data_IF_289773132544
#
_entry.id   IF_289773132544
#
_cell.length_a   1.000
_cell.length_b   1.000
_cell.length_c   1.000
_cell.angle_alpha   90.00
_cell.angle_beta   90.00
_cell.angle_gamma   90.00
#
_symmetry.space_group_name_H-M   'P 1'
#
loop_
_entity.id
_entity.type
_entity.pdbx_description
1 polymer ?
#
# COMPACT_ATOMS: atom_id res chain seq x y z
N UNK A 1 -60.34 -11.80 -14.30
CA UNK A 1 -58.62 -11.76 -15.42
C UNK A 1 -58.06 -10.80 -15.32
N UNK A 2 -57.92 -10.35 -13.47
CA UNK A 2 -56.88 -9.71 -12.98
C UNK A 2 -55.80 -10.51 -12.42
N UNK A 3 -55.49 -11.87 -12.16
CA UNK A 3 -54.33 -12.79 -11.22
C UNK A 3 -53.00 -12.06 -11.72
N UNK A 4 -53.04 -12.33 -13.68
CA UNK A 4 -51.72 -12.86 -13.86
C UNK A 4 -50.89 -11.87 -13.77
N UNK A 5 -51.12 -10.42 -13.66
CA UNK A 5 -50.40 -9.29 -13.61
C UNK A 5 -49.67 -8.91 -12.72
N UNK A 6 -49.73 -9.64 -11.44
CA UNK A 6 -49.47 -9.44 -10.20
C UNK A 6 -47.77 -10.15 -10.22
N UNK A 7 -48.20 -11.28 -10.88
CA UNK A 7 -47.06 -12.65 -10.52
C UNK A 7 -45.98 -12.58 -11.45
N UNK A 8 -46.10 -11.55 -12.74
CA UNK A 8 -44.99 -11.32 -14.14
C UNK A 8 -44.18 -10.12 -13.07
N UNK A 9 -44.59 -9.00 -12.36
CA UNK A 9 -44.13 -8.08 -11.62
C UNK A 9 -43.57 -8.19 -10.39
N UNK A 10 -43.89 -9.76 -9.96
CA UNK A 10 -43.24 -9.94 -8.67
C UNK A 10 -41.92 -10.89 -8.87
N UNK A 11 -41.95 -11.48 -9.94
CA UNK A 11 -41.26 -12.20 -10.57
C UNK A 11 -39.82 -11.40 -11.63
N UNK A 12 -40.69 -10.00 -12.20
CA UNK A 12 -39.45 -9.18 -12.47
C UNK A 12 -38.61 -8.43 -11.42
N UNK A 13 -39.38 -8.34 -9.98
CA UNK A 13 -38.40 -7.83 -9.02
C UNK A 13 -37.93 -8.68 -8.46
N UNK A 14 -38.06 -9.96 -8.25
CA UNK A 14 -37.08 -10.53 -7.97
C UNK A 14 -36.08 -11.10 -9.07
N UNK A 15 -36.09 -10.67 -9.88
CA UNK A 15 -35.27 -10.78 -11.05
C UNK A 15 -34.39 -9.97 -10.87
N UNK A 16 -34.51 -9.00 -11.06
CA UNK A 16 -33.88 -7.36 -10.81
C UNK A 16 -32.91 -7.65 -9.47
N UNK A 17 -33.56 -7.85 -8.60
CA UNK A 17 -33.21 -8.13 -7.03
C UNK A 17 -31.84 -9.06 -7.36
N UNK A 18 -32.22 -10.36 -7.77
CA UNK A 18 -31.22 -11.03 -7.89
C UNK A 18 -30.02 -10.65 -8.83
N UNK A 19 -29.99 -9.84 -9.84
CA UNK A 19 -29.52 -9.45 -10.78
C UNK A 19 -28.64 -7.66 -10.26
N UNK A 20 -29.06 -7.20 -9.23
CA UNK A 20 -28.28 -6.61 -8.34
C UNK A 20 -27.40 -6.99 -7.08
N UNK A 21 -27.87 -8.25 -6.77
CA UNK A 21 -26.87 -8.90 -6.21
C UNK A 21 -25.51 -9.89 -6.28
N UNK A 22 -25.86 -9.94 -7.80
CA UNK A 22 -24.53 -10.34 -8.44
C UNK A 22 -23.51 -9.29 -8.82
N UNK A 23 -23.62 -8.26 -8.54
CA UNK A 23 -22.05 -7.03 -8.37
C UNK A 23 -21.97 -6.61 -7.33
N UNK A 24 -21.89 -7.26 -6.23
CA UNK A 24 -21.05 -7.01 -4.84
C UNK A 24 -19.64 -7.23 -6.06
N UNK A 25 -19.11 -6.59 -6.33
CA UNK A 25 -17.56 -6.13 -6.75
C UNK A 25 -17.09 -6.69 -4.98
N UNK A 26 -15.81 -7.49 -5.35
CA UNK A 26 -15.23 -7.47 -4.27
C UNK A 26 -14.25 -6.31 -3.98
N UNK A 27 -14.73 -5.58 -2.65
CA UNK A 27 -14.12 -4.30 -2.04
C UNK A 27 -12.24 -4.68 -2.18
N UNK A 28 -11.65 -4.16 -3.31
CA UNK A 28 -9.94 -4.41 -3.43
C UNK A 28 -9.01 -3.51 -2.28
N UNK A 29 -7.91 -4.27 -2.68
CA UNK A 29 -6.79 -3.70 -2.31
C UNK A 29 -6.47 -2.11 -2.43
N UNK A 30 -5.92 -1.50 -1.46
CA UNK A 30 -6.64 -0.22 -1.42
C UNK A 30 -8.17 0.11 -1.24
N UNK A 31 -8.42 0.51 -0.25
CA UNK A 31 -10.03 0.72 -0.25
C UNK A 31 -10.59 0.85 -0.88
N UNK A 32 -11.99 0.59 -1.87
CA UNK A 32 -12.25 1.05 -2.59
C UNK A 32 -11.95 1.20 -3.96
N UNK A 33 -10.37 -0.05 -4.65
CA UNK A 33 -9.58 0.18 -5.02
C UNK A 33 -10.25 -1.03 -6.61
N UNK A 34 -9.28 -1.05 -7.40
CA UNK A 34 -9.36 -1.83 -8.75
C UNK A 34 -8.13 -2.27 -8.85
N UNK A 35 -8.28 -3.71 -9.09
CA UNK A 35 -6.88 -4.30 -9.92
C UNK A 35 -6.01 -3.56 -10.91
N UNK A 36 -5.07 -3.53 -10.41
CA UNK A 36 -3.50 -2.69 -10.97
C UNK A 36 -3.62 -3.35 -12.44
N UNK A 37 -3.74 -4.46 -12.63
CA UNK A 37 -3.14 -5.08 -14.11
C UNK A 37 -1.57 -4.81 -14.05
N UNK A 38 -1.19 -4.78 -14.86
CA UNK A 38 0.15 -4.72 -15.37
C UNK A 38 0.33 -2.41 -15.71
N UNK A 39 -0.11 -1.47 -15.53
CA UNK A 39 -0.03 -0.27 -15.27
C UNK A 39 0.68 0.42 -14.59
N UNK A 40 1.08 -0.49 -13.14
CA UNK A 40 2.26 0.02 -12.98
C UNK A 40 2.92 -0.72 -12.01
N UNK A 41 3.76 -1.83 -13.33
CA UNK A 41 4.70 -2.57 -13.52
C UNK A 41 5.69 -2.86 -12.40
N UNK A 42 6.39 -1.49 -12.09
CA UNK A 42 7.56 -1.10 -11.10
C UNK A 42 7.05 -0.95 -9.82
N UNK A 43 5.46 -1.14 -9.04
CA UNK A 43 5.42 -1.49 -7.56
C UNK A 43 4.86 -2.81 -7.89
N UNK A 44 5.74 -3.03 -6.31
CA UNK A 44 6.30 -4.28 -5.91
C UNK A 44 5.67 -4.68 -4.71
N UNK A 45 5.54 -5.82 -4.36
CA UNK A 45 5.30 -6.27 -2.97
C UNK A 45 6.78 -6.56 -2.00
N UNK A 46 6.75 -6.10 -0.73
CA UNK A 46 8.14 -6.29 -0.20
C UNK A 46 7.64 -6.92 0.95
N UNK A 47 8.65 -7.96 1.07
CA UNK A 47 8.26 -8.61 2.60
C UNK A 47 9.79 -8.89 3.07
N UNK A 48 9.67 -8.28 4.34
CA UNK A 48 10.92 -8.13 5.36
C UNK A 48 10.91 -9.54 5.98
N UNK A 49 12.28 -10.25 6.32
CA UNK A 49 12.15 -11.00 7.41
C UNK A 49 13.28 -10.01 8.31
N UNK A 50 13.40 -11.02 9.72
CA UNK A 50 13.61 -10.44 10.78
C UNK A 50 14.25 -11.67 11.40
N UNK A 51 15.66 -11.25 12.26
CA UNK A 51 16.36 -11.72 13.28
C UNK A 51 15.16 -12.36 14.83
N UNK A 52 14.28 -13.28 15.12
CA UNK A 52 13.11 -13.38 16.03
C UNK A 52 13.72 -13.97 17.38
N UNK A 53 14.74 -14.49 17.36
CA UNK A 53 15.47 -14.82 18.66
C UNK A 53 17.12 -14.53 19.12
N UNK A 54 17.57 -13.58 17.92
CA UNK A 54 18.99 -12.91 18.33
C UNK A 54 19.68 -13.98 17.82
N UNK A 55 19.61 -15.03 17.45
CA UNK A 55 20.51 -16.36 16.75
C UNK A 55 20.92 -16.59 15.93
N UNK A 56 22.33 -16.17 15.54
CA UNK A 56 22.82 -16.04 14.10
C UNK A 56 22.95 -17.53 14.02
N UNK A 57 22.90 -18.72 14.47
CA UNK A 57 22.56 -19.34 13.92
C UNK A 57 20.79 -20.15 13.42
N UNK A 58 20.36 -19.31 13.54
CA UNK A 58 19.11 -19.70 13.68
C UNK A 58 18.46 -18.70 12.58
N UNK A 59 17.96 -19.02 10.61
CA UNK A 59 17.70 -18.19 9.99
C UNK A 59 16.71 -17.09 10.39
N UNK A 60 16.91 -16.24 9.86
CA UNK A 60 15.61 -14.82 9.83
C UNK A 60 14.24 -15.57 8.90
N UNK A 61 13.21 -15.22 9.58
CA UNK A 61 11.84 -15.65 9.05
C UNK A 61 11.32 -14.14 8.70
N UNK A 62 10.19 -14.71 7.76
CA UNK A 62 9.14 -13.34 7.20
C UNK A 62 8.60 -12.87 8.82
N UNK A 63 8.13 -11.51 8.76
CA UNK A 63 7.58 -11.05 9.95
C UNK A 63 6.69 -10.00 9.45
N UNK A 64 7.04 -9.26 8.38
CA UNK A 64 5.97 -8.37 8.19
C UNK A 64 5.88 -8.09 6.55
N UNK A 65 5.14 -7.41 5.80
CA UNK A 65 4.99 -6.67 4.33
C UNK A 65 4.72 -5.25 4.35
N UNK A 66 5.31 -5.29 3.06
CA UNK A 66 4.68 -3.59 2.79
C UNK A 66 4.89 -3.57 1.17
N UNK A 67 4.42 -2.27 0.61
CA UNK A 67 4.11 -1.80 -0.95
C UNK A 67 6.13 -1.48 -0.76
N UNK A 68 6.29 -1.24 -2.43
CA UNK A 68 7.65 -0.34 -2.65
C UNK A 68 7.48 -0.26 -3.95
N UNK A 69 8.38 0.77 -4.68
CA UNK A 69 8.57 1.22 -5.88
C UNK A 69 9.72 1.10 -6.23
N UNK A 70 10.30 0.65 -7.93
CA UNK A 70 11.32 0.36 -8.15
C UNK A 70 11.79 1.63 -9.17
N UNK A 71 12.64 2.12 -8.40
CA UNK A 71 13.43 3.23 -8.57
C UNK A 71 14.58 2.96 -9.57
N UNK A 72 15.51 2.10 -9.87
CA UNK A 72 16.07 1.31 -10.99
C UNK A 72 16.32 0.09 -11.04
N UNK A 73 17.41 -0.99 -11.47
CA UNK A 73 17.11 -2.30 -11.54
C UNK A 73 17.70 -2.45 -10.18
N UNK A 74 18.14 -1.79 -9.50
CA UNK A 74 18.35 -2.86 -8.19
C UNK A 74 18.08 -1.91 -7.24
N UNK A 75 17.57 -0.84 -7.21
CA UNK A 75 16.95 -0.08 -6.08
C UNK A 75 15.27 0.02 -6.04
N UNK A 76 14.54 0.10 -4.62
CA UNK A 76 13.44 -0.66 -4.61
C UNK A 76 12.86 0.67 -3.38
N UNK A 77 12.16 1.66 -3.41
CA UNK A 77 11.79 2.53 -2.29
C UNK A 77 10.74 1.78 -1.64
N UNK A 78 10.57 2.35 -0.53
CA UNK A 78 9.79 2.10 0.91
C UNK A 78 9.38 2.68 1.91
N UNK A 79 8.50 1.93 2.47
CA UNK A 79 8.67 2.97 3.76
C UNK A 79 9.77 2.43 5.24
N UNK A 80 10.18 3.37 5.91
CA UNK A 80 11.46 3.40 6.96
C UNK A 80 10.98 2.43 8.01
N UNK A 81 9.60 1.81 8.42
CA UNK A 81 8.99 1.53 9.41
C UNK A 81 8.69 0.32 8.89
N UNK A 82 9.09 -0.38 7.32
CA UNK A 82 8.93 -1.49 7.07
C UNK A 82 10.55 -1.75 7.25
N UNK A 83 11.08 -1.27 6.89
CA UNK A 83 12.84 -1.62 7.07
C UNK A 83 14.00 -1.86 8.43
N UNK A 84 13.06 -0.81 8.99
CA UNK A 84 13.08 -0.99 10.47
C UNK A 84 13.42 -2.75 11.42
N UNK A 85 14.68 -2.73 11.70
CA UNK A 85 14.79 -4.16 12.49
C UNK A 85 14.56 -5.33 11.51
N UNK A 86 13.91 -5.06 10.03
CA UNK A 86 14.15 -6.45 8.86
C UNK A 86 16.21 -6.16 8.75
N UNK A 87 16.65 -7.81 8.84
CA UNK A 87 17.91 -8.06 8.34
C UNK A 87 17.61 -8.36 6.38
N UNK A 88 16.83 -8.89 6.56
CA UNK A 88 16.55 -9.12 4.19
C UNK A 88 15.47 -8.26 4.32
N UNK A 89 15.17 -8.90 2.97
CA UNK A 89 14.07 -8.55 2.13
C UNK A 89 13.68 -9.23 0.75
N UNK A 90 12.40 -9.44 0.32
CA UNK A 90 12.02 -10.26 -0.50
C UNK A 90 11.15 -9.51 -1.51
N UNK A 91 11.06 -9.69 -2.96
CA UNK A 91 10.69 -8.38 -3.79
C UNK A 91 10.29 -9.17 -5.08
N UNK A 92 8.48 -8.73 -5.27
CA UNK A 92 7.87 -9.76 -6.38
C UNK A 92 7.12 -8.34 -6.89
N UNK A 93 7.48 -8.82 -7.93
CA UNK A 93 6.50 -7.64 -9.29
C UNK A 93 5.48 -8.04 -10.08
N UNK A 94 4.79 -9.56 -9.80
CA UNK A 94 3.75 -10.22 -10.22
C UNK A 94 2.82 -9.02 -9.92
N UNK A 95 1.52 -8.95 -10.60
CA UNK A 95 0.15 -8.18 -10.58
C UNK A 95 -0.59 -9.33 -9.42
N UNK A 96 -0.40 -10.15 -9.07
CA UNK A 96 -1.03 -11.18 -8.43
C UNK A 96 -2.43 -11.31 -8.87
N UNK A 97 -3.09 -12.33 -8.19
CA UNK A 97 -2.55 -12.97 -6.71
C UNK A 97 -1.53 -13.41 -6.82
N UNK A 98 -0.59 -13.04 -5.73
CA UNK A 98 0.79 -13.78 -5.89
C UNK A 98 0.25 -14.92 -4.50
N UNK A 99 1.14 -16.56 -5.18
CA UNK A 99 0.84 -17.21 -3.96
C UNK A 99 1.52 -17.41 -3.12
N UNK A 100 0.80 -17.77 -1.85
CA UNK A 100 1.40 -18.64 -0.36
C UNK A 100 1.84 -19.68 -0.26
N UNK A 101 2.33 -20.11 -0.01
CA UNK A 101 2.93 -21.24 0.44
C UNK A 101 2.38 -22.09 1.90
N UNK A 102 1.26 -21.03 2.32
CA UNK A 102 0.43 -21.60 3.84
C UNK A 102 -0.92 -21.40 3.39
N UNK A 103 -1.60 -22.56 3.72
CA UNK A 103 -3.15 -21.85 3.71
C UNK A 103 -3.67 -21.46 4.75
N UNK A 104 -2.76 -20.91 6.20
CA UNK A 104 -2.26 -20.71 7.76
C UNK A 104 -2.73 -19.31 7.49
N UNK A 105 -4.34 -18.66 8.10
CA UNK A 105 -4.27 -17.37 8.19
C UNK A 105 -3.75 -17.31 9.74
N UNK A 106 -3.02 -16.06 9.95
CA UNK A 106 -2.50 -14.60 8.99
C UNK A 106 -1.07 -14.75 8.60
N UNK A 107 -0.33 -15.93 8.62
CA UNK A 107 0.47 -15.51 7.77
C UNK A 107 1.13 -15.47 6.40
N UNK A 108 0.45 -15.31 5.42
CA UNK A 108 0.60 -15.22 4.55
C UNK A 108 1.47 -14.58 4.01
N UNK A 109 2.70 -14.93 3.71
CA UNK A 109 3.75 -14.22 3.09
C UNK A 109 4.05 -15.67 2.39
N UNK A 110 4.49 -14.75 0.61
CA UNK A 110 4.78 -15.38 -0.44
C UNK A 110 5.96 -16.05 -0.09
N UNK A 111 6.23 -17.35 -0.46
CA UNK A 111 7.86 -18.26 0.04
C UNK A 111 7.80 -18.69 -1.32
N UNK A 112 9.26 -17.91 -1.75
CA UNK A 112 9.63 -18.45 -2.84
C UNK A 112 9.08 -18.42 -4.09
N UNK A 113 9.15 -18.23 -5.32
CA UNK A 113 9.07 -18.06 -6.10
C UNK A 113 9.54 -17.51 -7.45
N UNK A 114 9.46 -17.82 -8.97
CA UNK A 114 10.48 -17.82 -9.90
C UNK A 114 10.41 -16.25 -10.33
N UNK A 115 10.40 -15.50 -9.81
CA UNK A 115 9.93 -14.01 -9.67
C UNK A 115 10.18 -13.31 -8.21
N UNK A 116 10.30 -13.68 -7.27
CA UNK A 116 11.10 -13.10 -6.38
C UNK A 116 12.89 -12.61 -6.48
N UNK A 117 13.16 -11.57 -5.57
CA UNK A 117 14.30 -10.38 -5.59
C UNK A 117 14.83 -10.35 -4.61
N UNK A 118 15.79 -11.26 -3.70
CA UNK A 118 16.71 -10.53 -2.76
C UNK A 118 17.18 -9.60 -2.38
N UNK A 119 17.00 -8.87 -1.36
CA UNK A 119 18.01 -7.28 -0.88
C UNK A 119 18.00 -7.05 0.30
N UNK A 120 18.78 -5.65 0.76
CA UNK A 120 19.15 -5.38 1.82
C UNK A 120 18.43 -4.25 2.40
N UNK A 121 17.76 -4.62 3.48
CA UNK A 121 17.00 -3.22 3.36
C UNK A 121 17.78 -1.97 4.30
N UNK A 122 17.63 -0.71 4.11
CA UNK A 122 18.26 0.21 4.85
C UNK A 122 17.23 1.47 4.94
N UNK A 123 17.09 1.51 6.54
CA UNK A 123 16.32 2.54 6.70
C UNK A 123 16.99 4.14 6.93
N UNK A 124 16.23 5.12 6.43
CA UNK A 124 16.51 6.65 6.63
C UNK A 124 17.11 7.00 7.79
N UNK A 125 18.15 7.68 8.33
CA UNK A 125 18.57 8.10 9.47
C UNK A 125 17.59 9.20 9.94
N UNK A 126 17.07 8.64 11.42
CA UNK A 126 16.50 9.43 11.91
C UNK A 126 14.86 8.95 11.99
N UNK A 127 14.83 7.97 11.66
CA UNK A 127 13.84 7.06 11.57
C UNK A 127 13.10 7.20 12.91
N UNK A 128 11.75 7.27 13.60
CA UNK A 128 11.26 7.06 14.83
C UNK A 128 9.88 7.35 15.00
N UNK A 129 9.36 6.30 16.07
CA UNK A 129 8.00 6.76 16.43
C UNK A 129 7.86 8.25 17.83
N UNK A 130 7.96 9.19 17.68
CA UNK A 130 7.48 10.58 18.32
C UNK A 130 6.10 10.07 19.10
N UNK A 131 5.90 9.72 19.90
CA UNK A 131 4.53 9.89 20.80
C UNK A 131 5.06 10.97 21.64
N UNK A 132 3.88 11.70 21.14
CA UNK A 132 3.27 12.94 21.94
C UNK A 132 2.33 12.63 22.99
N UNK A 133 2.84 13.08 24.14
CA UNK A 133 1.44 13.16 25.54
C UNK A 133 0.52 13.78 25.23
N UNK A 134 0.48 14.20 24.37
CA UNK A 134 -0.94 15.13 23.63
C UNK A 134 -2.15 14.56 23.16
N UNK A 135 -2.09 13.02 23.36
CA UNK A 135 -2.84 12.66 22.49
C UNK A 135 -3.28 13.08 21.42
N UNK A 136 -2.75 13.45 20.26
CA UNK A 136 -2.24 13.29 18.85
C UNK A 136 -1.61 11.98 18.55
N UNK A 137 -2.04 11.42 17.24
CA UNK A 137 -1.38 10.56 16.49
C UNK A 137 0.05 10.67 16.81
N UNK A 138 0.92 9.72 17.33
CA UNK A 138 1.93 9.72 16.86
C UNK A 138 2.78 9.65 16.07
N UNK A 139 3.99 10.75 15.69
CA UNK A 139 4.42 11.10 14.26
C UNK A 139 5.08 10.48 14.25
N UNK A 140 5.34 10.05 12.61
CA UNK A 140 6.64 8.74 11.78
C UNK A 140 6.81 9.85 11.43
N UNK A 141 8.73 9.75 12.22
CA UNK A 141 9.95 10.87 11.06
C UNK A 141 10.30 10.04 10.38
N UNK A 142 11.24 10.63 9.37
CA UNK A 142 11.79 9.95 7.93
C UNK A 142 11.70 8.43 7.87
N UNK A 143 10.14 8.76 7.49
CA UNK A 143 10.15 7.33 7.51
C UNK A 143 9.87 6.54 5.94
N UNK A 144 10.98 6.86 5.57
CA UNK A 144 11.78 6.03 4.27
C UNK A 144 12.30 5.02 3.92
N UNK A 145 12.24 4.15 3.62
CA UNK A 145 13.14 3.05 3.56
C UNK A 145 13.92 2.61 1.69
N UNK A 146 15.11 1.99 1.83
CA UNK A 146 15.60 1.32 0.72
C UNK A 146 15.71 0.28 0.56
N UNK A 147 15.23 -1.45 -0.12
CA UNK A 147 15.42 -2.11 -0.22
C UNK A 147 16.95 -2.07 -1.60
N UNK A 148 18.27 -2.57 -1.39
CA UNK A 148 18.81 -2.50 -2.28
C UNK A 148 19.15 -4.46 -2.86
N UNK A 149 18.65 -4.43 -4.32
CA UNK A 149 18.98 -5.83 -4.29
C UNK A 149 19.95 -6.54 -5.07
N UNK A 150 20.22 -7.75 -4.57
CA UNK A 150 21.30 -8.27 -4.92
C UNK A 150 21.71 -8.49 -6.31
N UNK A 151 20.85 -8.48 -7.53
CA UNK A 151 20.22 -9.02 -8.42
C UNK A 151 19.66 -7.98 -9.07
N UNK A 152 19.50 -7.63 -10.29
CA UNK A 152 18.84 -6.52 -11.38
C UNK A 152 17.82 -7.29 -12.01
N UNK A 153 16.94 -5.95 -11.95
CA UNK A 153 15.83 -6.83 -11.99
C UNK A 153 15.50 -6.04 -13.70
N UNK A 154 15.64 -7.57 -14.50
CA UNK A 154 15.74 -7.25 -15.80
C UNK A 154 14.40 -6.41 -16.64
N UNK A 155 14.99 -5.63 -17.74
CA UNK A 155 13.83 -4.67 -18.28
C UNK A 155 12.75 -5.50 -19.31
N UNK A 156 13.12 -7.24 -19.37
CA UNK A 156 11.91 -7.91 -19.62
C UNK A 156 10.14 -7.63 -18.44
N UNK A 157 11.05 -7.71 -17.19
CA UNK A 157 10.01 -7.91 -16.02
C UNK A 157 9.64 -6.97 -15.65
N UNK A 158 10.67 -5.86 -15.28
CA UNK A 158 10.03 -4.35 -15.65
C UNK A 158 10.68 -3.32 -16.15
N UNK A 159 10.12 -2.80 -17.38
CA UNK A 159 10.61 -2.10 -18.28
C UNK A 159 10.74 -0.48 -17.68
N UNK A 160 9.73 0.05 -16.82
CA UNK A 160 9.93 1.56 -16.55
C UNK A 160 10.01 1.31 -15.10
N UNK A 161 10.36 2.66 -14.51
CA UNK A 161 10.64 2.42 -12.68
C UNK A 161 9.96 4.05 -12.19
N UNK A 162 9.53 4.19 -10.57
CA UNK A 162 8.81 5.13 -10.90
C UNK A 162 9.76 6.47 -10.39
N UNK A 163 9.06 7.72 -10.92
CA UNK A 163 9.89 8.48 -10.87
C UNK A 163 10.18 9.57 -9.56
N UNK A 164 11.70 10.12 -9.21
CA UNK A 164 11.33 11.14 -8.31
C UNK A 164 10.86 12.21 -8.40
N UNK A 165 10.42 13.01 -7.33
CA UNK A 165 9.88 14.42 -7.97
C UNK A 165 10.66 15.39 -7.87
N UNK A 166 10.38 16.54 -8.31
CA UNK A 166 11.58 18.45 -8.00
C UNK A 166 11.18 18.31 -6.46
N UNK A 167 11.95 19.19 -5.95
CA UNK A 167 12.08 19.33 -4.40
C UNK A 167 10.82 20.26 -4.37
N UNK A 168 10.13 20.03 -3.42
CA UNK A 168 8.82 21.15 -3.09
C UNK A 168 7.92 21.13 -4.30
N UNK A 169 7.69 19.74 -4.78
CA UNK A 169 6.75 19.81 -5.93
C UNK A 169 5.23 19.78 -5.19
N UNK A 170 5.40 18.99 -4.23
CA UNK A 170 3.84 18.75 -3.41
C UNK A 170 3.41 20.03 -3.26
N UNK A 171 4.30 21.24 -2.79
CA UNK A 171 3.99 22.38 -2.32
C UNK A 171 3.21 23.40 -2.93
N UNK A 172 3.34 22.92 -4.67
CA UNK A 172 2.85 23.48 -5.50
C UNK A 172 0.69 22.82 -5.79
N UNK A 173 0.72 21.75 -5.20
CA UNK A 173 -0.42 20.86 -5.11
C UNK A 173 -1.32 22.03 -4.81
N UNK A 174 -2.64 21.58 -5.39
CA UNK A 174 -3.96 22.44 -4.90
C UNK A 174 -4.89 21.47 -3.78
N UNK A 175 -5.12 22.20 -3.00
CA UNK A 175 -6.44 20.79 -2.31
C UNK A 175 -7.21 20.62 -3.40
N UNK A 176 -7.67 19.71 -2.89
CA UNK A 176 -8.82 18.30 -3.77
C UNK A 176 -8.20 18.37 -5.92
N UNK A 177 -6.76 18.49 -5.30
CA UNK A 177 -5.88 17.58 -6.68
C UNK A 177 -5.83 15.83 -6.79
N UNK A 178 -6.57 15.07 -7.55
CA UNK A 178 -6.36 14.08 -7.45
C UNK A 178 -4.93 13.49 -7.45
N UNK A 179 -4.75 11.99 -6.94
CA UNK A 179 -3.23 11.47 -6.42
C UNK A 179 -3.81 9.81 -6.93
N UNK A 180 -3.04 9.52 -7.45
CA UNK A 180 -3.27 7.67 -7.77
C UNK A 180 -1.91 7.09 -6.52
N UNK A 181 -2.87 6.38 -6.15
CA UNK A 181 -2.21 4.87 -5.04
C UNK A 181 -2.46 3.85 -5.66
N UNK A 182 -1.18 3.18 -5.39
CA UNK A 182 -0.88 2.01 -5.87
C UNK A 182 -0.34 0.78 -4.56
N UNK A 183 -1.23 -0.24 -4.50
CA UNK A 183 -0.88 -1.26 -3.69
C UNK A 183 -0.98 -2.30 -3.58
N UNK A 184 -0.69 -3.50 -2.57
CA UNK A 184 -0.56 -4.58 -2.27
C UNK A 184 -1.29 -5.02 -0.81
N UNK A 185 -1.78 -4.05 -0.70
CA UNK A 185 -2.03 -4.07 1.47
C UNK A 185 -3.42 -5.07 1.07
N UNK A 186 -3.95 -5.13 2.29
CA UNK A 186 -5.43 -5.73 2.62
C UNK A 186 -6.39 -4.99 1.56
N UNK A 187 -7.53 -6.06 1.53
CA UNK A 187 -8.52 -5.75 0.46
C UNK A 187 -10.01 -5.32 1.36
N UNK A 188 -10.05 -6.03 2.54
CA UNK A 188 -11.54 -6.06 2.95
C UNK A 188 -11.45 -6.76 4.39
N UNK A 189 -12.57 -6.25 5.08
CA UNK A 189 -12.49 -6.38 6.52
C UNK A 189 -13.65 -7.93 6.64
N UNK A 190 -13.24 -9.03 7.12
CA UNK A 190 -13.99 -9.82 7.64
C UNK A 190 -14.64 -9.45 9.12
N UNK A 191 -15.92 -9.64 9.75
CA UNK A 191 -16.38 -9.31 11.08
C UNK A 191 -16.12 -10.71 11.67
N UNK A 192 -15.13 -10.56 12.77
CA UNK A 192 -14.92 -12.35 13.15
C UNK A 192 -16.02 -11.89 14.33
N UNK A 193 -17.01 -13.29 14.66
CA UNK A 193 -17.67 -13.50 15.48
C UNK A 193 -16.59 -14.19 16.32
N UNK A 194 -16.25 -13.18 17.31
CA UNK A 194 -15.65 -14.16 18.72
C UNK A 194 -14.31 -14.29 18.73
N UNK A 195 -12.95 -14.17 17.49
CA UNK A 195 -11.40 -14.00 17.60
C UNK A 195 -10.72 -12.86 17.18
N UNK A 196 -9.96 -12.53 18.15
CA UNK A 196 -8.80 -11.70 17.20
C UNK A 196 -8.95 -10.23 17.47
N UNK A 197 -7.74 -9.04 17.35
CA UNK A 197 -7.63 -7.86 17.02
C UNK A 197 -8.41 -7.21 16.10
N UNK A 198 -8.26 -6.05 15.58
CA UNK A 198 -8.57 -5.48 14.33
C UNK A 198 -7.79 -5.77 13.52
N UNK A 199 -6.18 -5.94 13.35
CA UNK A 199 -5.74 -6.40 12.43
C UNK A 199 -6.20 -8.17 11.81
N UNK A 200 -6.27 -8.58 12.47
CA UNK A 200 -7.04 -9.91 12.45
C UNK A 200 -8.58 -10.09 11.51
N UNK A 201 -8.92 -9.31 11.28
CA UNK A 201 -10.49 -8.93 10.49
C UNK A 201 -10.01 -8.75 9.15
N UNK A 202 -9.07 -8.28 9.00
CA UNK A 202 -8.42 -7.50 7.43
C UNK A 202 -8.26 -8.77 7.01
N UNK A 203 -8.11 -8.79 5.42
CA UNK A 203 -7.80 -9.99 4.17
C UNK A 203 -7.49 -9.49 3.06
N UNK A 204 -6.84 -10.16 2.29
CA UNK A 204 -6.02 -9.46 1.43
C UNK A 204 -5.41 -11.02 0.09
N UNK A 205 -5.44 -10.48 -1.19
CA UNK A 205 -5.12 -11.73 -1.87
C UNK A 205 -3.75 -11.48 -2.84
N UNK A 206 -2.77 -10.53 -1.79
CA UNK A 206 -1.82 -10.21 -2.60
C UNK A 206 -1.90 -9.52 -4.01
N UNK A 207 -2.46 -8.68 -4.26
CA UNK A 207 -2.37 -8.75 -5.78
C UNK A 207 -2.72 -7.07 -5.75
N UNK A 208 -1.76 -6.10 -6.62
CA UNK A 208 -1.61 -5.11 -6.93
C UNK A 208 -3.10 -4.33 -7.45
N UNK A 209 -3.81 -3.32 -6.57
CA UNK A 209 -4.44 -2.13 -6.50
C UNK A 209 -4.58 -1.40 -7.01
N UNK A 210 -5.23 -0.51 -7.62
CA UNK A 210 -5.05 0.98 -8.30
C UNK A 210 -6.55 2.22 -7.51
N UNK A 211 -5.90 3.14 -6.53
CA UNK A 211 -7.18 3.72 -6.72
C UNK A 211 -6.83 5.43 -6.99
N UNK A 212 -7.46 6.38 -6.65
CA UNK A 212 -7.67 7.64 -6.81
C UNK A 212 -8.00 7.99 -5.56
N UNK A 213 -6.93 8.79 -4.50
CA UNK A 213 -7.17 9.47 -4.28
C UNK A 213 -7.75 10.99 -3.78
N UNK A 214 -8.14 11.86 -2.96
CA UNK A 214 -8.21 13.40 -3.74
C UNK A 214 -7.35 14.27 -2.04
N UNK A 215 -6.71 15.05 -2.15
CA UNK A 215 -5.81 16.03 -1.43
C UNK A 215 -7.35 16.60 -0.53
N UNK A 216 -7.00 16.65 0.69
CA UNK A 216 -8.19 17.33 1.88
C UNK A 216 -8.03 18.61 1.64
N UNK A 217 -9.19 19.39 1.77
CA UNK A 217 -9.26 20.94 2.06
C UNK A 217 -8.95 21.06 3.35
N UNK A 218 -8.06 22.21 3.45
CA UNK A 218 -8.01 22.77 4.39
C UNK A 218 -6.18 23.17 4.41
N UNK A 219 -6.01 23.91 5.81
CA UNK A 219 -4.57 24.62 6.05
C UNK A 219 -3.36 23.04 6.52
N UNK A 220 -4.19 21.93 6.28
CA UNK A 220 -3.34 20.42 7.33
C UNK A 220 -3.55 20.19 5.76
N UNK A 221 -3.83 20.11 5.28
CA UNK A 221 -4.15 19.05 3.68
C UNK A 221 -2.47 18.59 3.34
N UNK A 222 -1.53 19.56 3.22
CA UNK A 222 -0.02 19.60 3.20
C UNK A 222 0.98 19.90 4.30
N UNK A 223 1.97 19.20 5.21
CA UNK A 223 2.45 19.28 5.72
C UNK A 223 4.19 19.40 5.37
N UNK A 224 5.30 19.99 5.98
CA UNK A 224 6.42 19.79 5.42
C UNK A 224 6.85 18.34 5.58
N UNK A 225 6.24 17.39 6.13
CA UNK A 225 6.48 16.15 6.25
C UNK A 225 5.86 15.07 5.51
N UNK A 226 4.47 15.61 5.74
CA UNK A 226 2.89 14.64 5.20
C UNK A 226 2.04 15.24 4.36
N UNK A 227 1.91 14.54 3.40
CA UNK A 227 0.77 14.80 2.49
C UNK A 227 -0.12 14.39 3.40
N UNK A 228 -1.82 14.73 3.13
CA UNK A 228 -3.11 13.99 3.57
C UNK A 228 -4.41 13.59 2.08
N UNK A 229 -4.56 12.72 2.08
CA UNK A 229 -5.83 12.49 1.55
C UNK A 229 -6.87 11.97 1.74
N UNK A 230 -8.19 12.09 1.18
CA UNK A 230 -9.50 11.67 1.35
C UNK A 230 -8.83 9.81 1.56
N UNK A 231 -9.68 8.90 2.54
CA UNK A 231 -9.95 7.65 2.25
C UNK A 231 -11.60 7.40 2.56
N UNK A 232 -12.46 7.66 1.83
CA UNK A 232 -13.22 7.84 1.84
C UNK A 232 -13.88 6.82 0.88
N UNK A 233 -14.51 5.73 1.53
CA UNK A 233 -14.95 4.69 0.49
C UNK A 233 -16.53 4.88 -0.23
N UNK A 234 -17.44 5.73 0.62
CA UNK A 234 -18.74 6.04 0.46
C UNK A 234 -18.67 7.36 -0.77
N UNK A 235 -17.69 7.88 -0.74
CA UNK A 235 -17.29 9.11 -1.77
C UNK A 235 -16.93 8.30 -2.85
N UNK A 236 -16.85 6.83 -2.85
CA UNK A 236 -15.85 6.60 -4.23
C UNK A 236 -14.72 6.73 -4.36
N UNK A 237 -14.20 7.15 -3.21
CA UNK A 237 -12.71 7.66 -2.95
C UNK A 237 -11.64 6.46 -2.15
N UNK A 238 -10.55 6.04 -3.03
CA UNK A 238 -9.72 4.71 -2.43
C UNK A 238 -9.07 5.29 -1.04
N UNK A 239 -8.59 4.61 -0.17
CA UNK A 239 -7.26 5.13 0.52
C UNK A 239 -6.29 3.43 0.70
N UNK A 240 -5.34 4.10 1.46
CA UNK A 240 -4.49 2.78 1.89
C UNK A 240 -5.14 2.08 3.03
N UNK A 241 -4.19 0.97 2.82
CA UNK A 241 -4.83 -0.10 3.79
C UNK A 241 -3.62 -0.89 4.62
N UNK A 242 -3.62 -1.85 5.65
CA UNK A 242 -2.52 -2.44 6.16
C UNK A 242 -1.94 -3.33 4.81
N UNK A 243 -0.51 -3.06 4.81
CA UNK A 243 0.43 -3.88 3.53
C UNK A 243 0.74 -2.67 2.51
N UNK A 244 -0.33 -1.40 2.15
CA UNK A 244 0.00 -0.75 1.69
C UNK A 244 1.20 0.06 1.41
N UNK A 245 1.54 0.27 3.27
CA UNK A 245 2.63 0.86 3.61
C UNK A 245 3.94 1.16 2.97
N UNK A 246 4.75 2.03 2.68
CA UNK A 246 5.88 2.05 1.28
C UNK A 246 5.15 2.15 0.07
N UNK A 247 3.93 2.08 -0.54
CA UNK A 247 3.50 2.35 -1.55
C UNK A 247 3.14 3.71 -1.99
N UNK A 248 3.38 4.24 -3.41
CA UNK A 248 3.21 5.38 -3.74
C UNK A 248 1.88 5.74 -3.72
N UNK A 249 2.30 7.50 -3.35
CA UNK A 249 1.18 8.53 -4.15
C UNK A 249 2.03 8.80 -4.99
N UNK A 250 1.41 8.67 -6.29
CA UNK A 250 1.72 9.48 -7.85
C UNK A 250 1.01 10.95 -7.94
N UNK A 251 1.78 11.67 -8.69
CA UNK A 251 0.85 12.83 -9.30
C UNK A 251 0.10 12.23 -10.51
N UNK A 252 -1.59 12.29 -10.59
CA UNK A 252 -2.21 11.91 -11.42
C UNK A 252 -1.83 11.51 -12.27
N UNK A 253 -1.90 10.33 -13.37
CA UNK A 253 -1.81 9.74 -14.38
C UNK A 253 -0.04 9.97 -14.84
N UNK A 254 0.63 9.76 -14.10
CA UNK A 254 1.91 9.81 -14.06
C UNK A 254 2.90 8.95 -13.33
N UNK A 255 3.97 8.68 -13.11
CA UNK A 255 4.60 7.69 -12.17
C UNK A 255 6.27 8.93 -11.54
N UNK A 256 5.36 9.87 -11.50
CA UNK A 256 6.29 10.94 -10.27
C UNK A 256 5.49 10.67 -8.52
N UNK A 257 6.39 10.33 -7.86
CA UNK A 257 6.23 9.33 -6.78
C UNK A 257 5.66 11.35 -5.97
N UNK A 258 4.79 11.21 -5.26
CA UNK A 258 5.39 12.94 -4.75
C UNK A 258 5.06 12.50 -2.98
N UNK A 259 4.74 11.23 -2.79
CA UNK A 259 4.84 10.49 -1.38
C UNK A 259 4.63 8.98 -1.63
N UNK A 260 5.13 8.42 -0.03
CA UNK A 260 4.88 6.89 0.21
C UNK A 260 4.10 7.06 1.22
N UNK A 261 2.99 5.72 1.06
CA UNK A 261 2.22 5.36 2.63
C UNK A 261 2.79 5.50 3.56
N UNK A 262 2.54 5.83 4.68
CA UNK A 262 3.15 6.04 6.15
C UNK A 262 1.80 5.22 7.50
N UNK A 263 1.02 5.88 7.43
CA UNK A 263 -0.01 5.53 8.14
C UNK A 263 -1.81 5.87 8.08
N UNK A 264 -2.16 5.76 8.53
CA UNK A 264 -3.42 5.92 8.69
C UNK A 264 -4.40 6.24 10.07
N UNK A 265 -5.27 6.75 10.45
CA UNK A 265 -5.70 8.12 11.23
C UNK A 265 -6.52 6.48 12.42
N UNK A 266 -7.28 5.83 11.72
CA UNK A 266 -7.77 4.35 12.15
C UNK A 266 -7.72 2.90 11.68
N UNK A 267 -7.65 1.86 13.12
CA UNK A 267 -7.65 0.50 12.25
C UNK A 267 -8.93 0.12 11.21
N UNK A 268 -10.28 1.25 10.65
CA UNK A 268 -10.71 0.61 9.71
C UNK A 268 -10.14 1.74 8.28
N UNK A 269 -9.28 1.85 8.56
CA UNK A 269 -8.43 2.27 7.16
C UNK A 269 -9.71 3.14 6.47
N UNK A 270 -9.75 4.07 6.99
CA UNK A 270 -11.06 5.10 6.72
C UNK A 270 -10.59 6.38 7.18
N UNK A 271 -11.98 7.86 6.37
CA UNK A 271 -11.07 8.55 6.97
C UNK A 271 -10.22 9.64 6.25
N UNK A 272 -8.91 9.50 6.35
CA UNK A 272 -7.52 10.57 6.36
C UNK A 272 -6.39 9.06 6.10
N UNK A 273 -5.78 9.26 5.20
CA UNK A 273 -4.29 8.57 4.89
C UNK A 273 -3.33 9.91 5.06
N UNK A 274 -2.29 9.19 5.75
CA UNK A 274 -0.95 10.24 5.47
C UNK A 274 0.13 9.32 5.25
N UNK A 275 0.72 10.44 4.12
CA UNK A 275 1.88 10.30 3.11
C UNK A 275 3.00 10.63 3.35
N UNK A 276 4.22 10.28 3.59
CA UNK A 276 5.73 10.72 3.97
C UNK A 276 5.97 11.78 2.60
N UNK A 277 6.48 12.54 2.68
CA UNK A 277 6.61 13.24 1.88
C UNK A 277 7.86 13.01 0.72
N UNK A 278 7.90 12.59 -0.62
CA UNK A 278 9.31 12.28 -0.85
C UNK A 278 9.68 13.51 -1.71
N UNK A 279 9.62 14.35 -2.11
CA UNK A 279 9.86 15.76 -2.29
C UNK A 279 10.64 16.60 -1.67
N UNK A 280 11.15 16.14 -0.16
CA UNK A 280 12.04 16.68 0.68
C UNK A 280 13.26 16.41 0.30
N UNK A 281 14.21 17.82 0.63
CA UNK A 281 15.53 17.84 0.44
C UNK A 281 16.59 16.66 1.07
N UNK A 282 16.06 16.34 2.31
CA UNK A 282 16.82 15.42 3.07
C UNK A 282 16.44 14.08 2.63
N UNK A 283 15.39 13.47 1.99
CA UNK A 283 14.70 12.19 1.66
C UNK A 283 15.13 12.33 0.41
N UNK A 284 15.45 13.25 -0.71
CA UNK A 284 15.86 13.19 -1.74
C UNK A 284 17.36 12.82 -1.90
N UNK A 285 17.87 13.42 -1.09
CA UNK A 285 19.68 13.25 -0.74
C UNK A 285 19.82 11.71 -0.05
N UNK A 286 19.36 11.05 0.73
CA UNK A 286 18.79 9.77 1.31
C UNK A 286 18.75 8.79 -0.15
N UNK A 287 17.95 9.21 -0.73
CA UNK A 287 17.29 8.29 -1.79
C UNK A 287 18.59 7.89 -3.07
N UNK A 288 19.58 9.25 -2.98
CA UNK A 288 20.46 9.65 -4.38
C UNK A 288 21.19 8.67 -3.76
N UNK A 289 21.92 8.49 -2.70
CA UNK A 289 23.08 7.18 -1.85
C UNK A 289 23.03 6.43 -2.23
N UNK A 290 21.76 5.55 -3.00
CA UNK A 290 21.48 4.32 -4.09
C UNK A 290 21.61 4.28 -4.69
N UNK A 291 21.65 5.81 -6.00
CA UNK A 291 20.78 5.63 -7.51
C UNK A 291 22.35 6.03 -8.34
#
# INVERSE_FOLDING_TARGET
MRLRRGFHFGVLMLLLAFAVSLFALPVGAITNGTPDGYDHPYVCLVVFDWDHDNNPSTPAVPGWRTTGILLSPTVVLTAGHGTDGAVAARVWFDAGPIATIRDDPPGEYPYGGKSSYEGVPYTMPGFGYYLTNAGLPGFITCDVGIVELTERVPKKAVSEYGQLPTVGEVDALRVKTYVDLVGYGVQYQVTPRNEGGPYEAWRGTLTRYFAQAQLLSGEFSISDRFLETTANSAQGKGGTAFGDSGGPVFKEGTSTILAITSFGANSNCAGTGYYYRIDQPDVLSFIGEFL
#
